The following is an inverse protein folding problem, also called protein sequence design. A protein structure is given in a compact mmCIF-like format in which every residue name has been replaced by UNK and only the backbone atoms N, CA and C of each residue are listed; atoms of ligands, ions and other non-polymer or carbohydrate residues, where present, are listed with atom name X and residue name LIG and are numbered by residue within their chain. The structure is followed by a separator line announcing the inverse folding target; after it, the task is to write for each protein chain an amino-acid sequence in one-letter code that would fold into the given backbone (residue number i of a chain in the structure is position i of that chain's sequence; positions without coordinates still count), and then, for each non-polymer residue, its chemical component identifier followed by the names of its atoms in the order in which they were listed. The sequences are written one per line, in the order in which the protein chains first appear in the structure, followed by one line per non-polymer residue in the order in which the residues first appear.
data_IF_873799793698
#
_entry.id   IF_873799793698
#
_cell.length_a   1.000
_cell.length_b   1.000
_cell.length_c   1.000
_cell.angle_alpha   90.00
_cell.angle_beta   90.00
_cell.angle_gamma   90.00
#
_symmetry.space_group_name_H-M   'P 1'
#
loop_
_entity.id
_entity.type
_entity.pdbx_description
1 polymer ?
#
# COMPACT_ATOMS: atom_id res chain seq x y z
N UNK A 1 2.94 16.48 0.06
CA UNK A 1 3.20 15.53 1.42
C UNK A 1 4.05 16.77 2.46
N UNK A 2 3.28 16.92 3.53
CA UNK A 2 4.49 17.96 4.79
C UNK A 2 5.49 18.23 4.87
N UNK A 3 6.10 19.02 5.03
CA UNK A 3 7.02 19.58 5.79
C UNK A 3 7.29 19.45 7.10
N UNK A 4 7.88 18.72 7.87
CA UNK A 4 7.57 19.44 9.58
C UNK A 4 8.67 19.69 10.20
N UNK A 5 8.15 21.11 10.40
CA UNK A 5 8.99 22.07 11.46
C UNK A 5 9.41 22.03 12.52
N UNK A 6 10.91 22.19 13.09
CA UNK A 6 10.84 22.30 14.30
C UNK A 6 11.39 23.71 15.16
N UNK A 7 10.02 24.67 15.40
CA UNK A 7 11.13 26.16 15.78
C UNK A 7 11.82 26.14 17.13
N UNK A 8 13.16 25.99 17.37
CA UNK A 8 13.71 26.21 18.29
C UNK A 8 13.61 27.34 19.35
N UNK A 9 14.09 27.24 20.39
CA UNK A 9 13.11 28.14 21.18
C UNK A 9 14.64 29.55 21.13
N UNK A 10 15.64 28.97 20.77
CA UNK A 10 16.12 30.48 20.47
C UNK A 10 17.32 30.04 19.53
N UNK A 11 17.38 31.09 18.67
CA UNK A 11 18.41 31.40 17.36
C UNK A 11 17.31 31.22 15.82
N UNK A 12 18.35 30.74 14.77
CA UNK A 12 17.89 30.79 13.62
C UNK A 12 17.34 29.27 13.07
N UNK A 13 16.06 29.44 12.51
CA UNK A 13 15.99 27.89 11.96
C UNK A 13 17.08 27.31 11.19
N UNK A 14 18.11 25.78 11.39
CA UNK A 14 18.85 25.42 10.72
C UNK A 14 18.26 24.19 9.54
N UNK A 15 19.26 23.94 8.63
CA UNK A 15 18.46 22.85 7.97
C UNK A 15 18.30 21.49 8.44
N UNK A 16 18.93 21.25 9.33
CA UNK A 16 18.64 19.96 9.97
C UNK A 16 16.94 19.93 10.99
N UNK A 17 16.72 21.49 11.47
CA UNK A 17 14.99 21.14 11.65
C UNK A 17 14.09 21.12 10.77
N UNK A 18 14.23 21.35 9.72
CA UNK A 18 12.98 20.56 8.55
C UNK A 18 13.46 19.37 8.51
N UNK A 19 11.84 18.51 8.79
CA UNK A 19 11.92 16.78 8.00
C UNK A 19 11.16 16.84 7.51
N UNK A 20 12.03 16.37 6.00
CA UNK A 20 11.01 16.53 4.75
C UNK A 20 10.61 14.57 4.90
N UNK A 21 9.92 14.17 4.65
CA UNK A 21 9.03 12.89 4.58
C UNK A 21 8.78 12.35 3.84
N UNK A 22 9.57 12.79 2.48
CA UNK A 22 9.67 12.30 1.46
C UNK A 22 11.26 11.78 1.08
N UNK A 23 11.53 12.25 2.01
CA UNK A 23 13.34 11.77 1.92
C UNK A 23 14.08 10.48 2.66
N UNK A 24 13.16 10.41 3.97
CA UNK A 24 13.47 9.94 5.01
C UNK A 24 12.42 8.86 5.08
N UNK A 25 12.57 7.46 4.75
CA UNK A 25 11.56 6.76 4.67
C UNK A 25 10.44 6.86 5.86
N UNK A 26 9.34 6.84 5.14
CA UNK A 26 8.15 7.13 6.64
C UNK A 26 7.70 5.86 7.59
N UNK A 27 9.10 5.34 8.07
CA UNK A 27 9.32 4.87 8.99
C UNK A 27 8.95 5.68 10.48
N UNK A 28 8.41 5.35 11.34
CA UNK A 28 8.04 5.57 12.85
C UNK A 28 9.34 5.65 13.57
N UNK A 29 10.15 4.91 13.38
CA UNK A 29 11.89 5.00 14.00
C UNK A 29 12.33 6.32 13.47
N UNK A 30 12.05 6.75 12.17
CA UNK A 30 13.24 7.81 12.24
C UNK A 30 12.67 9.17 12.50
N UNK A 31 11.40 9.43 12.45
CA UNK A 31 10.62 10.36 13.11
C UNK A 31 10.51 10.92 14.56
N UNK A 32 10.51 9.43 15.12
CA UNK A 32 10.78 9.17 16.57
C UNK A 32 11.65 9.71 17.29
N UNK A 33 12.92 9.59 16.38
CA UNK A 33 14.37 9.93 16.82
C UNK A 33 14.81 11.07 16.60
N UNK A 34 14.12 11.85 15.09
CA UNK A 34 14.54 13.21 14.78
C UNK A 34 13.82 14.40 15.92
N UNK A 35 12.61 14.26 16.25
CA UNK A 35 11.47 14.12 17.24
C UNK A 35 12.57 14.08 18.43
N UNK A 36 12.93 13.38 19.00
CA UNK A 36 13.64 12.79 20.29
C UNK A 36 15.19 13.73 20.58
N UNK A 37 15.67 13.91 19.31
CA UNK A 37 17.17 15.15 19.09
C UNK A 37 16.93 16.25 19.19
N UNK A 38 15.63 16.83 18.78
CA UNK A 38 15.20 18.28 18.79
C UNK A 38 14.62 18.74 19.98
N UNK A 39 13.60 18.05 20.84
CA UNK A 39 12.33 18.44 21.44
C UNK A 39 12.79 17.75 22.83
N UNK A 40 13.53 16.54 23.11
CA UNK A 40 14.01 15.47 24.12
C UNK A 40 12.54 14.82 24.21
N UNK A 41 11.25 15.02 23.93
CA UNK A 41 10.35 14.44 23.91
C UNK A 41 10.09 12.98 23.05
N UNK A 42 9.47 11.94 23.67
CA UNK A 42 9.49 11.03 22.68
C UNK A 42 8.13 11.14 22.99
N UNK A 43 7.61 10.52 21.24
CA UNK A 43 6.00 10.81 20.97
C UNK A 43 5.92 9.23 20.73
N UNK A 44 5.40 8.60 21.09
CA UNK A 44 4.36 7.47 20.52
C UNK A 44 3.36 7.34 19.33
N UNK A 45 4.26 6.32 18.03
CA UNK A 45 3.64 6.83 17.29
C UNK A 45 2.60 5.44 16.83
N UNK A 46 1.53 4.98 17.16
CA UNK A 46 0.98 3.94 17.22
C UNK A 46 0.66 4.16 14.94
N UNK A 47 0.79 2.59 14.62
CA UNK A 47 0.09 2.31 13.41
C UNK A 47 -1.58 2.38 13.32
N UNK A 48 -1.69 2.70 12.91
CA UNK A 48 -2.94 2.51 12.45
C UNK A 48 -2.85 0.98 12.05
N UNK A 49 -3.74 -0.47 12.00
CA UNK A 49 -3.95 -1.46 11.66
C UNK A 49 -4.49 -1.15 9.72
N UNK A 50 -3.29 -1.66 9.05
CA UNK A 50 -3.40 -1.45 7.66
C UNK A 50 -4.68 -2.59 6.84
N UNK A 51 -5.81 -2.16 6.85
CA UNK A 51 -6.60 -2.86 6.30
C UNK A 51 -6.85 -3.51 4.71
N UNK A 52 -5.75 -2.86 4.13
CA UNK A 52 -5.63 -2.72 2.43
C UNK A 52 -4.87 -4.03 2.80
N UNK A 53 -3.71 -4.27 3.54
CA UNK A 53 -2.54 -5.95 3.55
C UNK A 53 -3.46 -7.02 4.00
N UNK A 54 -4.69 -6.55 4.74
CA UNK A 54 -5.68 -8.08 4.99
C UNK A 54 -6.78 -7.97 4.13
N UNK A 55 -7.26 -7.46 3.24
CA UNK A 55 -7.91 -7.24 2.16
C UNK A 55 -7.20 -7.92 0.67
N UNK A 56 -6.32 -7.36 0.49
CA UNK A 56 -5.42 -7.93 -0.80
C UNK A 56 -5.18 -9.38 -0.16
N UNK A 57 -4.88 -9.87 0.79
CA UNK A 57 -4.20 -10.86 1.04
C UNK A 57 -6.07 -12.10 1.39
N UNK A 58 -6.67 -11.68 1.51
CA UNK A 58 -8.70 -12.07 1.49
C UNK A 58 -8.55 -12.14 0.03
N UNK A 59 -8.47 -11.07 -0.87
CA UNK A 59 -8.61 -10.89 -2.10
C UNK A 59 -7.61 -11.78 -2.95
N UNK A 60 -6.70 -12.36 -2.64
CA UNK A 60 -5.78 -13.68 -3.05
C UNK A 60 -6.13 -15.04 -2.61
N UNK A 61 -6.34 -15.30 -1.31
CA UNK A 61 -7.10 -16.47 -0.67
C UNK A 61 -8.52 -16.83 -1.55
N UNK A 62 -8.90 -15.52 -1.58
CA UNK A 62 -10.82 -15.87 -2.40
C UNK A 62 -10.37 -16.56 -3.67
N UNK A 63 -9.76 -15.71 -4.29
CA UNK A 63 -9.51 -15.98 -6.02
C UNK A 63 -8.98 -17.68 -6.11
N UNK A 64 -7.66 -17.70 -5.11
CA UNK A 64 -6.77 -19.06 -5.16
C UNK A 64 -8.23 -20.08 -4.93
N UNK A 65 -9.37 -19.86 -3.51
CA UNK A 65 -9.86 -20.76 -3.66
C UNK A 65 -11.53 -20.70 -4.21
N UNK A 66 -11.71 -20.10 -5.21
CA UNK A 66 -12.63 -20.30 -6.35
C UNK A 66 -11.40 -20.83 -7.74
N UNK A 67 -10.56 -21.00 -7.41
CA UNK A 67 -9.61 -21.89 -8.93
C UNK A 67 -9.72 -22.69 -8.22
N UNK A 68 -9.74 -23.37 -7.15
CA UNK A 68 -9.83 -24.38 -6.06
C UNK A 68 -10.87 -25.38 -6.18
N UNK A 69 -12.32 -24.34 -5.72
CA UNK A 69 -13.73 -25.00 -5.69
C UNK A 69 -14.30 -25.30 -7.38
N UNK A 70 -14.02 -24.36 -8.31
CA UNK A 70 -14.36 -25.20 -9.45
C UNK A 70 -13.67 -25.58 -10.38
N UNK A 71 -12.52 -26.36 -9.77
CA UNK A 71 -11.65 -26.96 -10.68
C UNK A 71 -11.31 -28.53 -9.59
N UNK A 72 -11.43 -28.37 -8.27
CA UNK A 72 -11.29 -29.50 -7.59
C UNK A 72 -12.39 -30.62 -7.53
N UNK A 73 -13.52 -30.71 -8.09
CA UNK A 73 -14.19 -31.47 -8.40
C UNK A 73 -13.47 -32.53 -9.21
N UNK A 74 -12.95 -31.94 -10.23
CA UNK A 74 -12.02 -32.70 -11.22
C UNK A 74 -10.77 -32.95 -10.69
N UNK A 75 -10.02 -33.56 -10.21
CA UNK A 75 -8.88 -33.83 -9.71
C UNK A 75 -7.82 -33.97 -10.70
N UNK A 76 -8.54 -34.92 -11.81
CA UNK A 76 -7.77 -35.09 -13.53
C UNK A 76 -7.42 -33.85 -14.38
N UNK A 77 -7.91 -32.49 -13.77
CA UNK A 77 -7.82 -31.31 -14.29
C UNK A 77 -6.58 -30.08 -13.70
N UNK A 78 -6.17 -30.52 -12.77
CA UNK A 78 -4.46 -29.73 -12.04
C UNK A 78 -4.09 -30.06 -13.23
N UNK A 79 -3.71 -30.98 -13.97
CA UNK A 79 -2.68 -31.04 -14.77
C UNK A 79 -2.65 -30.76 -16.08
N UNK A 80 -4.14 -30.09 -16.36
CA UNK A 80 -4.31 -29.61 -17.24
C UNK A 80 -3.97 -27.73 -18.01
N UNK A 81 -2.77 -27.84 -18.67
CA UNK A 81 -2.45 -26.59 -19.22
C UNK A 81 -3.12 -25.47 -19.17
N UNK A 82 -4.05 -25.46 -19.44
CA UNK A 82 -5.54 -24.89 -19.89
C UNK A 82 -5.67 -23.89 -18.02
N UNK A 83 -5.59 -24.66 -17.00
CA UNK A 83 -5.29 -24.43 -15.77
C UNK A 83 -4.33 -23.33 -15.27
N UNK A 84 -3.32 -24.18 -15.69
CA UNK A 84 -2.02 -23.60 -15.37
C UNK A 84 -1.49 -21.88 -16.26
N UNK A 85 -2.20 -22.03 -17.61
CA UNK A 85 -2.44 -20.98 -18.09
C UNK A 85 -3.11 -19.53 -17.70
N UNK A 86 -4.61 -19.94 -17.11
CA UNK A 86 -5.40 -18.92 -16.58
C UNK A 86 -4.72 -18.76 -15.12
N UNK A 87 -4.28 -19.43 -14.45
CA UNK A 87 -3.49 -19.22 -13.62
C UNK A 87 -2.52 -17.95 -13.64
N UNK A 88 -1.29 -18.51 -14.48
CA UNK A 88 -0.63 -17.74 -14.66
C UNK A 88 -1.01 -16.04 -15.65
N UNK A 89 -1.92 -15.88 -16.51
CA UNK A 89 -2.04 -14.81 -17.12
C UNK A 89 -2.81 -13.79 -15.97
N UNK A 90 -3.80 -14.50 -14.73
CA UNK A 90 -4.32 -14.10 -13.43
C UNK A 90 -3.00 -13.63 -12.45
N UNK A 91 -1.88 -14.18 -12.66
CA UNK A 91 -0.62 -13.78 -11.42
C UNK A 91 0.08 -12.10 -12.49
N UNK A 92 0.29 -12.55 -13.89
CA UNK A 92 0.93 -11.20 -14.19
C UNK A 92 -0.14 -10.41 -14.32
N UNK A 93 -1.45 -9.76 -14.66
CA UNK A 93 -2.54 -9.19 -14.71
C UNK A 93 -2.33 -8.21 -13.40
N UNK A 94 -2.49 -9.71 -12.01
CA UNK A 94 -1.86 -8.67 -11.28
C UNK A 94 -1.23 -7.94 -10.38
N UNK A 95 0.07 -8.67 -11.06
CA UNK A 95 1.69 -7.98 -10.57
C UNK A 95 1.63 -6.52 -11.35
N UNK A 96 1.30 -6.92 -12.91
CA UNK A 96 1.07 -5.38 -13.73
C UNK A 96 0.25 -4.30 -13.20
N UNK A 97 -0.63 -4.40 -12.13
CA UNK A 97 -1.54 -3.83 -11.31
C UNK A 97 -1.03 -3.04 -10.57
N UNK A 98 0.04 -3.39 -10.00
CA UNK A 98 0.50 -2.47 -8.90
C UNK A 98 0.30 -3.15 -7.41
N UNK A 99 -0.31 -4.13 -7.15
CA UNK A 99 -0.17 -5.38 -6.04
C UNK A 99 0.80 -5.12 -5.11
N UNK A 100 2.00 -5.32 -5.58
CA UNK A 100 3.42 -4.56 -5.19
C UNK A 100 3.68 -3.53 -4.65
N UNK A 101 3.66 -2.52 -5.38
CA UNK A 101 3.34 -1.21 -4.36
C UNK A 101 2.35 -1.13 -3.64
N UNK A 102 1.26 -1.18 -3.41
CA UNK A 102 0.25 -1.63 -2.38
C UNK A 102 0.50 -2.31 -1.42
N UNK A 103 1.34 -3.99 -1.56
CA UNK A 103 2.02 -4.12 -0.29
C UNK A 103 3.12 -3.46 0.37
N UNK A 104 3.81 -2.55 -0.17
CA UNK A 104 5.39 -2.22 -0.12
C UNK A 104 5.03 -1.10 0.99
N UNK A 105 3.91 0.37 0.38
CA UNK A 105 3.64 1.30 0.59
C UNK A 105 2.94 1.32 1.42
N UNK A 106 1.94 0.54 1.63
CA UNK A 106 0.93 0.20 2.85
C UNK A 106 -0.51 1.23 2.17
N UNK A 107 -0.63 1.71 1.13
CA UNK A 107 -1.01 2.71 0.19
C UNK A 107 -3.17 2.39 0.83
N UNK A 108 -3.67 3.24 0.79
CA UNK A 108 -4.95 2.77 1.51
C UNK A 108 -6.00 2.13 0.17
N UNK A 109 -6.82 1.50 0.96
CA UNK A 109 -7.96 0.68 -0.06
C UNK A 109 -8.62 1.73 -1.26
N UNK A 110 -8.98 2.88 -0.59
CA UNK A 110 -10.09 3.78 -0.63
C UNK A 110 -9.91 5.32 -0.32
N UNK A 111 -9.43 6.44 -0.68
CA UNK A 111 -9.83 7.20 -0.25
C UNK A 111 -10.48 7.90 0.52
N UNK A 112 -10.92 9.35 1.62
CA UNK A 112 -11.77 9.94 1.81
C UNK A 112 -11.47 11.28 1.16
N UNK A 113 -12.19 12.03 0.58
CA UNK A 113 -12.55 13.50 -0.13
C UNK A 113 -13.09 14.03 0.76
N UNK A 114 -13.43 15.57 0.43
CA UNK A 114 -14.26 15.83 1.10
C UNK A 114 -15.94 16.40 0.38
N UNK A 115 -15.74 15.44 -0.72
CA UNK A 115 -16.82 15.28 -1.81
C UNK A 115 -17.45 13.80 -1.43
N UNK A 116 -16.81 13.15 -0.61
CA UNK A 116 -17.03 11.07 -0.78
C UNK A 116 -15.70 10.34 -0.77
N UNK A 117 -16.42 9.06 -1.23
CA UNK A 117 -14.95 8.19 -1.34
C UNK A 117 -14.55 8.49 -2.48
N UNK A 118 -13.41 8.30 -2.56
CA UNK A 118 -12.31 8.62 -3.60
C UNK A 118 -11.48 7.00 -3.99
N UNK A 119 -11.85 6.66 -4.85
CA UNK A 119 -11.30 5.38 -5.70
C UNK A 119 -10.05 5.00 -6.09
N UNK A 120 -10.22 6.38 -7.14
CA UNK A 120 -9.14 6.77 -8.17
C UNK A 120 -7.78 8.11 -7.70
N UNK A 121 -7.19 7.84 -7.29
CA UNK A 121 -5.97 8.51 -6.63
C UNK A 121 -5.54 10.06 -7.44
N UNK A 122 -5.71 11.38 -6.98
CA UNK A 122 -5.34 12.22 -8.05
C UNK A 122 -3.97 12.71 -8.37
N UNK A 123 -3.36 12.01 -7.41
CA UNK A 123 -1.58 11.87 -7.49
C UNK A 123 -1.02 11.47 -8.11
N UNK A 124 -0.24 11.63 -9.22
CA UNK A 124 0.87 11.11 -10.35
C UNK A 124 1.29 9.99 -9.44
N UNK A 125 1.94 9.84 -8.62
CA UNK A 125 2.90 8.80 -7.31
C UNK A 125 2.07 8.29 -7.04
N UNK A 126 0.96 8.16 -6.07
CA UNK A 126 0.06 7.44 -5.53
C UNK A 126 -0.94 6.81 -6.01
N UNK A 127 -1.22 5.53 -5.82
CA UNK A 127 -2.52 4.58 -6.55
C UNK A 127 -2.87 3.70 -5.41
N UNK A 128 -3.90 3.64 -5.00
CA UNK A 128 -4.92 3.40 -4.31
C UNK A 128 -4.66 1.61 -4.48
N UNK A 129 -5.52 0.98 -3.45
CA UNK A 129 -5.70 -0.96 -3.44
C UNK A 129 -6.56 -0.97 -4.74
N UNK A 130 -7.79 -0.10 -4.73
CA UNK A 130 -9.13 -0.49 -5.71
C UNK A 130 -8.49 0.24 -7.62
N UNK A 131 -7.68 1.52 -7.31
CA UNK A 131 -7.15 2.04 -8.25
C UNK A 131 -6.36 0.67 -9.17
N UNK A 132 -5.72 0.08 -7.97
CA UNK A 132 -4.60 -0.89 -8.89
C UNK A 132 -5.61 -2.59 -9.59
N UNK A 133 -6.45 -2.73 -8.69
CA UNK A 133 -7.53 -4.07 -9.15
C UNK A 133 -8.06 -3.91 -9.96
N UNK A 134 -8.14 -2.29 -10.90
CA UNK A 134 -9.06 -1.66 -11.67
C UNK A 134 -8.52 -1.92 -13.07
N UNK A 135 -6.98 -1.27 -12.53
CA UNK A 135 -5.95 -1.40 -13.55
C UNK A 135 -5.28 -2.78 -14.31
N UNK A 136 -5.36 -3.86 -13.03
CA UNK A 136 -5.03 -5.14 -13.33
C UNK A 136 -6.72 -5.59 -14.37
N UNK A 137 -7.47 -5.87 -14.00
CA UNK A 137 -8.85 -5.98 -14.39
C UNK A 137 -9.01 -5.81 -15.92
N UNK A 138 -8.72 -4.32 -16.45
CA UNK A 138 -8.93 -3.97 -17.45
C UNK A 138 -7.58 -4.28 -18.64
N UNK A 139 -6.64 -4.70 -18.39
CA UNK A 139 -5.13 -5.19 -19.22
C UNK A 139 -5.51 -6.88 -19.39
N UNK A 140 -6.46 -7.61 -18.69
CA UNK A 140 -6.83 -8.73 -18.59
C UNK A 140 -8.09 -9.05 -19.36
#
# INVERSE_FOLDING_TARGET
MPIIWNFPPDGEPQRRDFYDIRWNDDSEGSINSWVLSRTSAKIIIVKQLSLSKIAIFIAFAVAFGLIIYFFGKKLKKINNNFVWSVVLIAFVALMQGGIMYVFISGSPLMGKSKKGIEIISTGMRGQFGLEGLLVSALYC
#
